data_IF_899931829659
#
_entry.id   IF_899931829659
#
_cell.length_a   1.000
_cell.length_b   1.000
_cell.length_c   1.000
_cell.angle_alpha   90.00
_cell.angle_beta   90.00
_cell.angle_gamma   90.00
#
_symmetry.space_group_name_H-M   'P 1'
#
loop_
_entity.id
_entity.type
_entity.pdbx_description
1 polymer ?
#
# COMPACT_ATOMS: atom_id res chain seq x y z
N UNK A 1 -5.13 5.90 14.08
CA UNK A 1 -6.72 5.18 13.99
C UNK A 1 -7.35 6.52 15.19
N UNK A 2 -8.55 6.92 14.26
CA UNK A 2 -9.16 7.72 15.42
C UNK A 2 -9.88 6.92 16.33
N UNK A 3 -9.69 7.78 17.78
CA UNK A 3 -9.93 7.17 19.00
C UNK A 3 -11.30 7.03 19.04
N UNK A 4 -12.61 8.10 18.07
CA UNK A 4 -13.82 8.04 18.03
C UNK A 4 -14.89 6.84 17.67
N UNK A 5 -14.02 6.41 16.51
CA UNK A 5 -14.85 4.96 16.36
C UNK A 5 -15.63 4.34 17.58
N UNK A 6 -14.63 3.86 18.53
CA UNK A 6 -15.28 3.11 19.63
C UNK A 6 -16.20 4.23 20.42
N UNK A 7 -16.86 5.08 19.98
CA UNK A 7 -18.12 6.02 20.51
C UNK A 7 -19.22 5.46 20.41
N UNK A 8 -19.83 4.15 19.37
CA UNK A 8 -21.00 3.49 19.25
C UNK A 8 -21.04 2.54 20.39
N UNK A 9 -19.72 2.08 21.37
CA UNK A 9 -20.26 0.75 22.16
C UNK A 9 -20.65 2.09 23.62
N UNK A 10 -21.44 1.45 24.03
CA UNK A 10 -22.25 2.31 25.52
C UNK A 10 -21.12 2.46 26.80
N UNK A 11 -21.45 2.90 27.41
CA UNK A 11 -20.48 3.16 28.63
C UNK A 11 -20.08 1.81 29.37
N UNK A 12 -20.68 0.94 29.22
CA UNK A 12 -20.32 -0.29 30.27
C UNK A 12 -19.58 -1.08 29.37
N UNK A 13 -19.13 -1.30 28.27
CA UNK A 13 -18.88 -2.10 27.58
C UNK A 13 -16.83 -1.44 27.72
N UNK A 14 -16.68 0.17 27.57
CA UNK A 14 -15.42 0.43 27.63
C UNK A 14 -15.09 0.03 28.86
N UNK A 15 -15.39 -0.21 29.87
CA UNK A 15 -14.86 -0.93 31.05
C UNK A 15 -14.52 -2.44 30.86
N UNK A 16 -14.92 -2.87 30.11
CA UNK A 16 -14.36 -4.70 30.04
C UNK A 16 -13.97 -4.95 28.77
N UNK A 17 -13.08 -3.53 27.56
CA UNK A 17 -12.58 -3.43 26.68
C UNK A 17 -11.24 -2.48 26.68
N UNK A 18 -9.91 -3.12 27.03
CA UNK A 18 -8.53 -2.78 26.79
C UNK A 18 -8.24 -2.38 25.32
N UNK A 19 -8.39 -1.27 24.98
CA UNK A 19 -7.33 -0.72 24.09
C UNK A 19 -6.00 -0.37 23.67
N UNK A 20 -5.11 -0.64 23.24
CA UNK A 20 -3.55 -1.01 23.06
C UNK A 20 -3.28 -0.35 21.44
N UNK A 21 -2.38 0.21 21.65
CA UNK A 21 -1.62 0.76 20.32
C UNK A 21 -0.71 -0.23 20.08
N UNK A 22 -0.38 -0.69 19.51
CA UNK A 22 1.13 -1.49 19.04
C UNK A 22 1.94 -0.63 18.54
N UNK A 23 3.26 -0.84 19.26
CA UNK A 23 4.17 0.05 19.00
C UNK A 23 5.72 -1.30 18.53
N UNK A 24 5.69 -1.12 17.01
CA UNK A 24 6.80 -1.91 16.43
C UNK A 24 8.10 -1.93 16.75
N UNK A 25 8.19 -0.88 17.10
CA UNK A 25 9.33 -1.00 17.99
C UNK A 25 9.74 -1.72 19.45
N UNK A 26 9.07 -1.68 20.06
CA UNK A 26 9.12 -1.92 21.30
C UNK A 26 8.09 -3.31 22.02
N UNK A 27 7.21 -3.53 21.29
CA UNK A 27 6.36 -4.52 21.44
C UNK A 27 6.12 -5.49 21.11
N UNK A 28 7.36 -6.39 20.40
CA UNK A 28 7.32 -7.37 20.01
C UNK A 28 8.47 -8.38 20.30
N UNK A 29 8.36 -9.44 19.84
CA UNK A 29 9.48 -10.58 20.10
C UNK A 29 9.31 -11.33 18.96
N UNK A 30 10.75 -12.13 19.19
CA UNK A 30 11.05 -12.88 17.71
C UNK A 30 10.10 -14.23 17.56
N UNK A 31 9.77 -14.68 16.73
CA UNK A 31 9.09 -15.65 16.10
C UNK A 31 10.13 -16.68 15.95
N UNK A 32 10.51 -16.30 15.12
CA UNK A 32 11.74 -17.11 14.06
C UNK A 32 12.39 -16.43 13.47
N UNK A 33 13.72 -16.82 12.75
CA UNK A 33 14.58 -16.52 11.64
C UNK A 33 13.35 -17.06 10.48
N UNK A 34 13.25 -16.67 9.10
CA UNK A 34 13.11 -17.41 8.34
C UNK A 34 14.34 -17.68 7.24
N UNK A 35 14.80 -18.95 6.91
CA UNK A 35 16.38 -19.05 6.33
C UNK A 35 16.37 -18.14 4.78
N UNK A 36 18.01 -18.23 4.36
CA UNK A 36 18.08 -17.54 3.21
C UNK A 36 17.33 -17.93 2.08
N UNK A 37 17.10 -19.50 2.64
CA UNK A 37 16.85 -20.38 1.44
C UNK A 37 15.41 -20.11 0.91
N UNK A 38 14.78 -20.19 2.02
CA UNK A 38 13.26 -20.29 2.19
C UNK A 38 13.13 -18.57 1.10
N UNK A 39 13.94 -17.90 1.83
CA UNK A 39 13.73 -16.33 1.08
C UNK A 39 13.85 -15.94 -0.36
N UNK A 40 15.12 -17.31 -0.71
CA UNK A 40 15.51 -17.52 -1.86
C UNK A 40 14.74 -18.16 -2.92
N UNK A 41 13.97 -19.18 -2.37
CA UNK A 41 12.72 -19.76 -3.04
C UNK A 41 11.68 -19.12 -3.22
N UNK A 42 11.42 -18.40 -2.35
CA UNK A 42 9.95 -17.45 -2.96
C UNK A 42 10.43 -16.15 -3.83
N UNK A 43 11.77 -15.79 -3.76
CA UNK A 43 11.76 -14.57 -4.74
C UNK A 43 12.31 -15.25 -5.93
N UNK A 44 12.34 -16.22 -6.23
CA UNK A 44 12.76 -17.01 -7.56
C UNK A 44 14.59 -16.55 -7.48
N UNK A 45 15.21 -16.08 -6.11
CA UNK A 45 16.82 -16.21 -6.26
C UNK A 45 16.59 -15.11 -6.40
N UNK A 46 16.06 -13.77 -6.42
CA UNK A 46 16.18 -12.34 -6.71
C UNK A 46 16.22 -11.65 -5.57
N UNK A 47 15.90 -12.37 -4.35
CA UNK A 47 16.36 -11.80 -2.83
C UNK A 47 16.89 -13.11 -2.07
N UNK A 48 18.26 -12.60 -1.07
CA UNK A 48 18.76 -13.55 -0.78
C UNK A 48 19.22 -12.96 1.09
N UNK A 49 18.48 -13.10 1.67
CA UNK A 49 18.96 -12.98 3.00
C UNK A 49 18.04 -13.32 4.27
N UNK A 50 18.27 -13.57 5.06
CA UNK A 50 17.39 -13.97 6.24
C UNK A 50 16.44 -13.25 6.54
N UNK A 51 15.58 -13.77 7.46
CA UNK A 51 14.10 -12.36 7.76
C UNK A 51 13.99 -12.54 9.49
N UNK A 52 13.98 -11.94 9.83
CA UNK A 52 13.95 -12.23 11.31
C UNK A 52 12.11 -11.98 11.24
N UNK A 53 11.04 -13.35 11.93
CA UNK A 53 9.72 -12.69 11.93
C UNK A 53 9.12 -12.28 13.74
N UNK A 54 8.80 -11.33 13.72
CA UNK A 54 8.71 -10.61 15.15
C UNK A 54 7.06 -10.59 15.54
N UNK A 55 6.78 -10.30 16.61
CA UNK A 55 5.04 -10.23 16.57
C UNK A 55 4.90 -9.75 17.93
N UNK A 56 3.74 -8.89 18.44
CA UNK A 56 3.30 -8.62 19.01
C UNK A 56 3.41 -9.38 20.39
N UNK A 57 4.03 -9.22 21.60
CA UNK A 57 4.17 -10.26 22.95
C UNK A 57 2.63 -10.49 23.59
N UNK A 58 1.56 -9.57 23.30
CA UNK A 58 0.25 -9.82 23.52
C UNK A 58 -0.50 -10.68 22.80
N UNK A 59 0.39 -10.62 21.72
CA UNK A 59 -0.52 -12.03 20.59
C UNK A 59 0.09 -13.39 20.78
N UNK A 60 1.38 -13.45 21.45
CA UNK A 60 2.19 -14.59 21.72
C UNK A 60 2.32 -15.07 23.65
N UNK A 61 1.31 -13.88 24.11
CA UNK A 61 1.03 -14.38 25.30
C UNK A 61 0.32 -15.30 26.28
N UNK A 62 -0.86 -16.13 24.91
CA UNK A 62 -1.27 -17.25 25.56
C UNK A 62 -2.32 -16.87 26.78
N UNK A 63 -2.27 -15.90 27.23
CA UNK A 63 -3.60 -14.94 27.92
C UNK A 63 -5.01 -15.21 26.89
N UNK A 64 -5.28 -15.34 25.81
CA UNK A 64 -5.91 -14.82 25.07
C UNK A 64 -6.59 -16.56 24.47
N UNK A 65 -7.82 -17.18 24.80
CA UNK A 65 -8.24 -17.96 24.01
C UNK A 65 -8.82 -18.48 22.59
N UNK A 66 -8.57 -17.09 22.02
CA UNK A 66 -8.41 -16.56 20.81
C UNK A 66 -8.33 -15.15 20.62
N UNK A 67 -7.59 -15.43 19.29
CA UNK A 67 -7.44 -14.08 18.34
C UNK A 67 -8.52 -13.72 17.37
N UNK A 68 -8.63 -12.71 17.38
CA UNK A 68 -9.40 -12.38 15.58
C UNK A 68 -9.02 -11.66 15.04
N UNK A 69 -8.49 -11.85 13.90
CA UNK A 69 -7.74 -10.41 13.10
C UNK A 69 -9.09 -9.74 11.90
N UNK A 70 -9.29 -8.83 11.97
CA UNK A 70 -10.55 -8.03 11.10
C UNK A 70 -10.01 -7.33 10.04
N UNK A 71 -10.10 -7.29 8.94
CA UNK A 71 -9.49 -6.42 8.16
C UNK A 71 -10.04 -6.43 6.90
N UNK A 72 -9.56 -5.86 5.75
CA UNK A 72 -10.42 -5.68 4.47
C UNK A 72 -9.37 -6.47 3.49
N UNK A 73 -9.90 -6.85 2.36
CA UNK A 73 -8.86 -7.70 1.08
C UNK A 73 -9.31 -6.77 0.20
N UNK A 74 -8.01 -6.29 -0.54
CA UNK A 74 -7.79 -5.36 -0.91
C UNK A 74 -6.35 -5.30 -1.93
N UNK A 75 -6.26 -5.13 -3.42
CA UNK A 75 -4.66 -5.14 -3.81
C UNK A 75 -4.05 -4.21 -2.90
N UNK A 76 -2.67 -4.89 -2.80
CA UNK A 76 -1.10 -4.30 -2.30
C UNK A 76 0.07 -4.06 -2.59
N UNK A 77 0.44 -3.36 -2.28
CA UNK A 77 1.66 -3.09 -3.27
C UNK A 77 2.98 -3.63 -2.78
N UNK A 78 2.94 -4.63 -1.08
CA UNK A 78 3.78 -5.16 -0.79
C UNK A 78 3.28 -6.96 -1.26
N UNK A 79 2.48 -7.24 -0.51
CA UNK A 79 2.05 -8.56 -0.29
C UNK A 79 1.19 -9.12 -1.41
N UNK A 80 0.82 -8.08 -2.35
CA UNK A 80 0.01 -8.46 -3.45
C UNK A 80 -1.81 -8.38 -3.31
N UNK A 81 -2.33 -8.77 -1.90
CA UNK A 81 -3.87 -8.87 -1.46
C UNK A 81 -3.80 -8.51 -0.27
N UNK A 82 -4.16 -7.23 0.43
CA UNK A 82 -3.86 -7.47 2.37
C UNK A 82 -4.47 -7.90 2.98
N UNK A 83 -4.07 -7.97 4.22
CA UNK A 83 -5.17 -8.44 5.23
C UNK A 83 -4.74 -10.07 5.06
N UNK A 84 -4.99 -10.81 6.19
CA UNK A 84 -4.19 -12.32 6.56
C UNK A 84 -3.01 -12.49 7.35
N UNK A 85 -2.43 -13.32 6.86
CA UNK A 85 -1.01 -13.01 7.46
C UNK A 85 -0.41 -11.77 7.89
N UNK A 86 -0.58 -10.90 6.95
CA UNK A 86 -0.11 -9.42 6.71
C UNK A 86 -0.50 -9.08 7.81
N UNK A 87 -1.60 -8.90 7.93
CA UNK A 87 -2.07 -8.38 9.77
C UNK A 87 -1.22 -8.82 10.79
N UNK A 88 -0.74 -9.81 10.85
CA UNK A 88 0.11 -10.63 11.51
C UNK A 88 1.51 -9.80 11.89
N UNK A 89 2.29 -10.42 10.63
CA UNK A 89 3.63 -10.29 10.24
C UNK A 89 4.07 -8.27 9.58
N UNK A 90 2.88 -7.76 9.77
CA UNK A 90 3.43 -6.16 9.25
C UNK A 90 2.83 -5.59 10.31
N UNK A 91 1.28 -5.65 10.41
CA UNK A 91 -0.01 -4.85 11.49
C UNK A 91 0.50 -4.99 12.54
N UNK A 92 0.87 -6.54 12.74
CA UNK A 92 1.37 -6.07 15.04
C UNK A 92 2.76 -7.28 14.37
N UNK A 93 3.34 -6.85 14.10
CA UNK A 93 4.81 -7.45 13.64
C UNK A 93 6.13 -6.38 13.90
N UNK A 94 7.36 -7.52 13.63
CA UNK A 94 8.41 -6.32 13.66
C UNK A 94 8.90 -5.65 12.80
N UNK A 95 10.25 -5.14 12.87
CA UNK A 95 11.22 -4.38 12.26
C UNK A 95 11.43 -4.41 10.91
N UNK A 96 12.29 -6.05 11.54
CA UNK A 96 12.86 -6.96 10.17
C UNK A 96 11.85 -6.64 9.07
N UNK A 97 10.53 -7.66 9.24
CA UNK A 97 9.58 -7.92 8.68
C UNK A 97 9.17 -7.28 7.78
N UNK A 98 8.79 -5.88 8.28
CA UNK A 98 8.20 -4.96 7.76
C UNK A 98 9.24 -4.29 6.71
N UNK A 99 10.74 -4.08 6.99
CA UNK A 99 11.58 -3.36 6.40
C UNK A 99 11.83 -4.62 4.63
N UNK A 100 11.63 -5.66 5.36
CA UNK A 100 12.53 -6.57 4.28
C UNK A 100 11.46 -7.30 3.34
N UNK A 101 9.69 -7.09 3.77
CA UNK A 101 8.76 -7.65 3.08
C UNK A 101 8.65 -6.56 2.00
N UNK A 102 8.47 -5.54 2.13
CA UNK A 102 8.53 -3.93 1.84
C UNK A 102 9.73 -3.79 0.53
N UNK A 103 11.24 -4.34 1.10
CA UNK A 103 12.41 -4.33 -0.18
C UNK A 103 12.04 -5.65 -1.44
N UNK A 104 11.55 -6.55 -0.68
CA UNK A 104 11.27 -8.36 -1.62
C UNK A 104 10.53 -7.19 -2.59
N UNK A 105 9.06 -6.90 -2.20
CA UNK A 105 8.14 -6.41 -3.21
C UNK A 105 8.97 -5.11 -4.57
N UNK A 106 9.55 -4.23 -4.05
CA UNK A 106 10.09 -3.68 -4.63
C UNK A 106 11.45 -4.28 -5.63
N UNK A 107 12.21 -4.80 -5.28
CA UNK A 107 12.92 -5.99 -5.88
C UNK A 107 12.45 -6.81 -7.20
N UNK A 108 11.51 -7.55 -6.23
CA UNK A 108 10.59 -8.45 -7.62
C UNK A 108 9.53 -7.38 -8.39
N UNK A 109 9.30 -6.20 -8.19
CA UNK A 109 8.65 -5.52 -9.13
C UNK A 109 6.74 -5.01 -8.70
N UNK A 110 6.46 -4.31 -8.22
CA UNK A 110 4.90 -3.70 -8.10
C UNK A 110 4.09 -4.36 -8.86
N UNK A 111 4.32 -4.37 -9.98
CA UNK A 111 3.71 -5.20 -11.45
C UNK A 111 3.27 -6.36 -11.45
N UNK A 112 4.41 -7.49 -10.60
CA UNK A 112 4.22 -8.90 -10.47
C UNK A 112 3.46 -8.93 -9.67
N UNK A 113 3.22 -8.32 -8.82
CA UNK A 113 3.06 -8.35 -6.55
C UNK A 113 1.36 -7.77 -6.68
N UNK A 114 1.13 -6.79 -7.17
CA UNK A 114 0.17 -5.91 -6.67
C UNK A 114 -1.28 -6.84 -7.54
N UNK A 115 -1.99 -6.99 -6.84
CA UNK A 115 -3.33 -8.00 -6.92
C UNK A 115 -3.41 -9.51 -6.92
N UNK A 116 -2.09 -9.96 -6.96
CA UNK A 116 -1.93 -11.34 -6.53
C UNK A 116 -2.17 -12.01 -5.71
N UNK A 117 -3.09 -12.98 -5.61
CA UNK A 117 -3.07 -13.57 -4.22
C UNK A 117 -1.60 -14.40 -3.98
N UNK A 118 -0.76 -14.88 -4.67
CA UNK A 118 0.36 -15.37 -4.28
C UNK A 118 1.39 -14.88 -5.34
N UNK A 119 1.97 -14.32 -3.78
CA UNK A 119 3.24 -13.58 -3.94
C UNK A 119 4.21 -13.87 -3.47
N UNK A 120 5.67 -13.88 -3.73
CA UNK A 120 7.22 -14.26 -3.24
C UNK A 120 6.71 -13.61 -1.41
N UNK A 121 6.28 -12.73 -0.80
CA UNK A 121 6.14 -12.19 0.06
C UNK A 121 5.19 -12.82 0.67
N UNK A 122 3.75 -12.77 0.46
CA UNK A 122 2.86 -14.28 0.48
C UNK A 122 3.15 -15.35 1.43
N UNK A 123 4.13 -15.47 0.32
CA UNK A 123 4.90 -17.13 0.44
C UNK A 123 5.66 -17.31 1.73
N UNK A 124 6.67 -16.24 2.11
CA UNK A 124 7.39 -15.73 2.62
C UNK A 124 6.46 -15.99 4.19
N UNK A 125 5.33 -15.04 4.67
CA UNK A 125 4.57 -15.49 5.67
C UNK A 125 3.54 -16.41 5.26
N UNK A 126 3.25 -17.20 4.67
CA UNK A 126 2.57 -18.26 4.96
C UNK A 126 3.30 -19.85 5.40
N UNK A 127 4.98 -19.30 4.84
CA UNK A 127 5.35 -20.35 5.55
C UNK A 127 6.01 -20.47 7.28
N UNK A 128 5.95 -18.62 7.63
CA UNK A 128 6.02 -18.21 8.93
C UNK A 128 4.26 -18.90 9.80
N UNK A 129 3.50 -18.67 9.24
CA UNK A 129 2.10 -18.95 9.85
C UNK A 129 1.99 -20.37 9.54
N UNK A 130 2.32 -21.16 8.75
CA UNK A 130 2.06 -22.36 9.01
C UNK A 130 3.18 -23.26 10.08
N UNK A 131 4.33 -22.89 10.25
CA UNK A 131 5.43 -23.59 10.79
C UNK A 131 5.38 -22.70 12.13
N UNK A 132 4.87 -21.49 12.49
CA UNK A 132 5.71 -21.25 13.66
C UNK A 132 4.35 -20.53 14.31
N UNK A 133 3.05 -20.22 13.68
CA UNK A 133 1.88 -19.57 14.54
C UNK A 133 1.01 -20.86 14.20
N UNK A 134 0.96 -22.19 14.01
CA UNK A 134 -0.25 -22.74 14.17
C UNK A 134 -1.28 -22.90 15.02
N UNK A 135 0.17 -22.68 16.28
CA UNK A 135 -0.69 -23.40 17.57
C UNK A 135 -1.64 -22.25 18.01
N UNK A 136 -1.75 -21.20 17.37
CA UNK A 136 -2.54 -19.62 17.95
C UNK A 136 -3.86 -19.62 17.23
N UNK A 137 -4.87 -20.16 18.06
CA UNK A 137 -6.02 -19.46 17.59
C UNK A 137 -6.48 -18.74 16.96
N UNK A 138 -6.25 -18.51 15.32
CA UNK A 138 -6.47 -16.97 15.20
C UNK A 138 -7.56 -17.41 14.57
N UNK A 139 -8.63 -16.56 14.15
CA UNK A 139 -9.63 -16.61 13.53
C UNK A 139 -9.81 -14.57 12.38
N UNK A 140 -9.72 -15.29 10.71
CA UNK A 140 -9.87 -14.28 10.41
C UNK A 140 -11.21 -13.67 10.24
N UNK A 141 -11.31 -12.48 10.58
CA UNK A 141 -13.03 -11.75 9.68
C UNK A 141 -12.43 -11.19 8.69
N UNK A 142 -12.91 -11.33 7.34
CA UNK A 142 -11.98 -10.64 5.95
C UNK A 142 -13.58 -10.25 5.63
N UNK A 143 -13.86 -8.84 4.84
CA UNK A 143 -14.75 -8.14 4.09
C UNK A 143 -13.95 -8.07 3.04
N UNK A 144 -14.61 -8.02 2.04
CA UNK A 144 -14.59 -7.19 0.80
C UNK A 144 -15.55 -6.22 0.07
N UNK A 145 -14.69 -4.98 0.22
CA UNK A 145 -15.82 -3.61 -0.04
C UNK A 145 -15.50 -2.73 -1.42
N UNK A 146 -16.10 -2.91 -1.94
CA UNK A 146 -15.39 -1.19 -3.08
C UNK A 146 -16.98 0.08 -3.32
N UNK A 147 -15.85 0.85 -3.33
CA UNK A 147 -16.54 2.35 -3.00
C UNK A 147 -17.62 2.30 -4.35
N UNK A 148 -18.43 2.72 -3.67
CA UNK A 148 -19.68 3.08 -4.95
C UNK A 148 -20.70 4.60 -4.15
N UNK A 149 -20.62 5.61 -4.71
CA UNK A 149 -21.23 6.37 -4.62
C UNK A 149 -21.53 7.31 -3.08
N UNK A 150 -19.84 7.58 -2.14
CA UNK A 150 -19.85 8.04 -1.11
C UNK A 150 -20.02 7.13 0.04
N UNK A 151 -20.74 5.45 -0.27
CA UNK A 151 -20.58 4.90 0.55
C UNK A 151 -19.35 3.24 0.33
N UNK A 152 -19.03 2.73 1.21
CA UNK A 152 -18.50 1.18 1.20
C UNK A 152 -19.51 0.40 0.86
N UNK A 153 -19.76 -0.73 -0.07
CA UNK A 153 -20.76 -1.11 -0.17
C UNK A 153 -19.69 -2.91 -0.11
N UNK A 154 -20.34 -3.34 1.32
CA UNK A 154 -19.60 -4.83 1.45
C UNK A 154 -20.54 -5.95 0.37
N UNK A 155 -19.57 -6.41 -0.39
CA UNK A 155 -19.65 -7.50 -1.20
C UNK A 155 -19.31 -8.27 -0.70
N UNK A 156 -18.55 -8.93 0.36
CA UNK A 156 -18.07 -10.43 0.83
C UNK A 156 -17.65 -10.19 2.28
N UNK A 157 -18.09 -11.11 3.11
CA UNK A 157 -17.42 -11.33 4.24
C UNK A 157 -17.38 -12.81 4.64
N UNK A 158 -16.06 -12.86 4.88
CA UNK A 158 -15.31 -14.37 5.20
C UNK A 158 -14.80 -14.69 6.43
N UNK A 159 -15.19 -15.77 7.55
CA UNK A 159 -14.68 -16.25 8.71
C UNK A 159 -13.83 -17.39 8.82
N UNK A 160 -12.81 -17.35 8.70
CA UNK A 160 -11.75 -19.01 9.11
C UNK A 160 -10.54 -18.30 9.78
N UNK A 161 -10.06 -19.69 9.69
CA UNK A 161 -8.47 -19.80 10.10
C UNK A 161 -7.61 -20.26 8.97
N UNK A 162 -8.24 -21.12 7.37
CA UNK A 162 -7.69 -21.77 6.87
C UNK A 162 -7.30 -20.69 5.84
N UNK A 163 -6.24 -20.97 4.92
CA UNK A 163 -5.15 -19.69 4.00
C UNK A 163 -6.76 -19.67 2.78
N UNK A 164 -7.79 -20.83 2.72
CA UNK A 164 -8.53 -20.90 1.87
C UNK A 164 -9.92 -19.50 1.64
N UNK A 165 -10.29 -19.68 3.03
CA UNK A 165 -10.99 -18.48 3.61
C UNK A 165 -10.51 -17.09 2.96
N UNK A 166 -9.20 -16.72 2.99
CA UNK A 166 -8.79 -15.84 2.21
C UNK A 166 -8.54 -15.81 0.49
N UNK A 167 -7.94 -16.77 0.30
CA UNK A 167 -8.23 -17.32 -1.33
C UNK A 167 -9.66 -17.22 -1.53
N UNK A 168 -10.83 -17.28 -1.20
CA UNK A 168 -12.37 -16.92 -1.38
C UNK A 168 -12.63 -15.19 -1.63
N UNK A 169 -12.05 -14.84 -0.22
CA UNK A 169 -11.91 -13.23 -0.26
C UNK A 169 -10.96 -12.47 -1.61
N UNK A 170 -9.53 -13.05 -1.75
CA UNK A 170 -8.95 -12.61 -3.28
C UNK A 170 -9.55 -12.54 -4.35
N UNK A 171 -9.94 -13.79 -4.77
CA UNK A 171 -10.91 -14.03 -5.62
C UNK A 171 -12.15 -13.26 -6.00
N UNK A 172 -12.77 -12.51 -4.72
CA UNK A 172 -13.88 -11.58 -5.16
C UNK A 172 -13.29 -10.15 -4.76
N UNK A 173 -12.06 -10.08 -4.06
CA UNK A 173 -10.98 -8.77 -4.16
C UNK A 173 -11.32 -8.16 -5.43
N UNK A 174 -10.39 -9.40 -6.36
CA UNK A 174 -10.40 -9.20 -7.91
C UNK A 174 -11.09 -8.62 -9.09
N UNK A 175 -12.06 -9.71 -8.42
CA UNK A 175 -13.37 -9.05 -9.05
C UNK A 175 -14.05 -7.99 -9.13
N UNK A 176 -13.95 -7.36 -7.76
CA UNK A 176 -14.61 -5.84 -6.96
C UNK A 176 -14.12 -5.08 -7.08
N UNK A 177 -11.91 -5.16 -6.88
CA UNK A 177 -11.31 -3.88 -7.03
C UNK A 177 -10.24 -3.88 -8.21
N UNK A 178 -10.41 -4.91 -8.92
CA UNK A 178 -9.26 -4.51 -9.97
C UNK A 178 -10.45 -4.02 -10.92
N UNK A 179 -10.16 -2.95 -11.68
CA UNK A 179 -10.65 -1.97 -12.76
C UNK A 179 -9.89 -2.47 -14.33
N UNK A 180 -10.40 -3.47 -15.09
CA UNK A 180 -10.09 -3.48 -16.29
C UNK A 180 -10.48 -2.82 -17.50
N UNK A 181 -8.82 -1.96 -17.98
CA UNK A 181 -9.59 -0.50 -19.13
C UNK A 181 -9.21 -1.73 -20.49
N UNK A 182 -9.95 -1.12 -21.63
CA UNK A 182 -9.99 -1.62 -22.54
C UNK A 182 -8.37 -1.27 -23.41
N UNK A 183 -7.96 0.09 -23.21
CA UNK A 183 -6.75 0.72 -23.45
C UNK A 183 -5.82 1.03 -22.27
N UNK A 184 -4.70 1.54 -23.31
CA UNK A 184 -3.83 2.32 -22.07
C UNK A 184 -4.41 3.70 -22.28
N UNK A 185 -4.15 4.26 -21.11
CA UNK A 185 -4.65 5.91 -21.22
C UNK A 185 -3.25 6.37 -21.34
N UNK A 186 -3.39 7.38 -22.30
CA UNK A 186 -2.01 8.61 -22.52
C UNK A 186 -2.08 9.09 -21.15
N UNK A 187 -3.15 9.62 -20.44
CA UNK A 187 -2.90 10.71 -19.23
C UNK A 187 -4.43 9.93 -18.08
N UNK A 188 -4.20 9.93 -17.31
CA UNK A 188 -4.29 9.81 -15.82
C UNK A 188 -4.81 11.16 -14.68
N UNK A 189 -5.77 11.03 -14.31
CA UNK A 189 -5.80 12.32 -13.44
C UNK A 189 -6.67 11.65 -12.01
N UNK A 190 -6.09 11.56 -11.17
CA UNK A 190 -6.75 11.02 -9.90
C UNK A 190 -6.71 12.28 -9.18
N UNK A 191 -7.92 11.84 -8.24
CA UNK A 191 -7.82 13.03 -6.98
C UNK A 191 -7.92 12.34 -5.65
N UNK A 192 -6.96 13.14 -4.85
CA UNK A 192 -7.01 12.82 -3.38
C UNK A 192 -7.52 13.73 -2.78
N UNK A 193 -8.00 13.17 -1.02
CA UNK A 193 -9.31 13.95 -0.84
C UNK A 193 -7.78 14.37 0.23
N UNK A 194 -7.79 15.89 0.61
CA UNK A 194 -7.01 16.76 1.52
C UNK A 194 -6.99 16.40 2.62
N UNK A 195 -8.74 15.47 3.54
CA UNK A 195 -8.80 15.16 4.65
C UNK A 195 -7.89 13.86 4.94
N UNK A 196 -7.66 12.81 3.83
CA UNK A 196 -7.13 11.78 4.30
C UNK A 196 -5.33 11.65 3.54
N UNK A 197 -5.28 12.35 2.74
CA UNK A 197 -3.54 12.65 1.81
C UNK A 197 -2.97 14.01 2.12
N UNK A 198 -1.89 13.69 3.07
CA UNK A 198 -1.13 14.90 3.34
C UNK A 198 0.25 14.97 3.55
N UNK A 199 0.65 13.68 2.66
CA UNK A 199 2.03 13.28 2.40
C UNK A 199 1.87 12.83 1.13
N UNK A 200 3.16 12.83 0.20
CA UNK A 200 3.54 11.66 -0.42
C UNK A 200 3.86 10.20 -0.70
N UNK A 201 4.01 9.87 0.62
CA UNK A 201 4.21 8.77 1.71
C UNK A 201 2.52 7.84 1.37
N UNK A 202 1.52 8.17 1.87
CA UNK A 202 0.33 7.89 1.09
C UNK A 202 -0.34 8.51 0.24
N UNK A 203 0.06 9.70 -0.61
CA UNK A 203 -0.54 10.04 -1.96
C UNK A 203 -0.01 9.09 -2.90
N UNK A 204 1.30 8.55 -3.05
CA UNK A 204 1.51 7.77 -3.82
C UNK A 204 1.37 5.87 -4.25
N UNK A 205 -0.03 6.42 -3.07
CA UNK A 205 -1.07 5.22 -3.75
C UNK A 205 -1.83 5.43 -5.17
N UNK A 206 -1.65 6.79 -5.45
CA UNK A 206 -2.39 7.51 -6.86
C UNK A 206 -0.91 6.35 -8.00
N UNK A 207 0.17 6.74 -7.88
CA UNK A 207 1.46 6.08 -9.05
C UNK A 207 1.34 4.55 -8.77
N UNK A 208 1.45 4.18 -7.52
CA UNK A 208 1.01 1.98 -7.44
C UNK A 208 0.31 1.99 -8.33
N UNK A 209 -1.17 2.42 -7.74
CA UNK A 209 -2.74 1.83 -8.13
C UNK A 209 -2.57 2.09 -10.32
N UNK A 210 -2.10 2.82 -10.39
CA UNK A 210 -2.16 3.30 -11.60
C UNK A 210 -1.13 2.77 -13.30
N UNK A 211 -0.34 2.71 -12.42
CA UNK A 211 0.66 2.39 -13.37
C UNK A 211 1.05 1.74 -14.22
N UNK A 212 0.00 0.13 -13.93
CA UNK A 212 -0.21 -0.63 -15.10
C UNK A 212 -1.66 -0.51 -15.83
N UNK A 213 -2.42 0.83 -16.09
CA UNK A 213 -2.61 1.50 -16.59
C UNK A 213 -2.89 2.66 -17.92
N UNK A 214 -1.12 3.42 -17.47
CA UNK A 214 -0.70 4.44 -17.97
C UNK A 214 0.02 4.00 -19.38
N UNK A 215 -0.33 4.58 -20.14
CA UNK A 215 0.57 4.32 -21.59
C UNK A 215 2.11 5.00 -21.19
N UNK A 216 3.06 4.46 -21.93
CA UNK A 216 4.74 5.12 -21.51
C UNK A 216 4.51 6.06 -22.47
N UNK A 217 5.07 7.10 -22.12
CA UNK A 217 5.54 8.74 -22.90
C UNK A 217 3.87 9.49 -22.06
N UNK A 218 3.08 8.50 -21.46
CA UNK A 218 2.03 8.72 -21.06
C UNK A 218 1.98 9.96 -19.94
N UNK A 219 1.54 10.60 -19.21
CA UNK A 219 0.95 11.46 -17.90
C UNK A 219 0.06 10.63 -16.71
N UNK A 220 0.81 10.52 -15.67
CA UNK A 220 -0.13 10.63 -14.47
C UNK A 220 -0.59 12.09 -13.44
N UNK A 221 -1.52 12.95 -13.54
CA UNK A 221 -1.65 13.77 -12.92
C UNK A 221 -2.57 13.66 -11.73
N UNK A 222 -1.68 14.15 -10.09
CA UNK A 222 -2.47 13.87 -9.17
C UNK A 222 -2.66 15.26 -9.04
N UNK A 223 -4.38 15.33 -8.33
CA UNK A 223 -4.97 16.70 -7.60
C UNK A 223 -4.77 16.39 -6.13
N UNK A 224 -3.93 16.94 -5.63
CA UNK A 224 -3.34 16.83 -4.05
C UNK A 224 -3.33 18.21 -3.30
N UNK A 225 -4.79 18.36 -3.19
CA UNK A 225 -4.53 20.02 -2.42
C UNK A 225 -4.32 19.73 -0.80
N UNK A 226 -3.94 18.62 -0.04
CA UNK A 226 -3.50 18.63 0.97
C UNK A 226 -2.02 18.16 1.37
N UNK A 227 -1.80 18.06 0.40
CA UNK A 227 -0.10 17.43 0.32
C UNK A 227 0.77 18.32 0.70
N UNK A 228 1.91 18.41 2.04
CA UNK A 228 2.33 19.12 2.80
C UNK A 228 3.74 18.82 2.94
N UNK A 229 3.57 17.21 2.92
CA UNK A 229 4.94 16.47 3.65
C UNK A 229 5.43 15.52 2.22
N UNK A 230 6.60 14.55 2.21
CA UNK A 230 6.97 13.84 1.74
C UNK A 230 6.80 12.37 2.14
N UNK A 231 7.47 12.56 3.75
CA UNK A 231 7.19 11.59 4.90
C UNK A 231 6.20 11.57 6.11
N UNK A 232 5.55 10.38 6.39
CA UNK A 232 4.63 10.38 7.61
C UNK A 232 5.51 10.96 9.12
N UNK A 233 6.58 10.86 9.30
CA UNK A 233 7.96 10.98 9.98
C UNK A 233 9.19 11.44 9.28
N UNK A 234 9.90 12.69 10.02
CA UNK A 234 11.05 13.33 9.98
C UNK A 234 12.23 12.40 9.38
N UNK A 235 12.53 11.06 9.67
CA UNK A 235 13.18 9.90 8.91
C UNK A 235 12.73 9.79 7.43
N UNK A 236 11.80 9.50 6.95
CA UNK A 236 11.60 9.36 5.98
C UNK A 236 11.31 10.44 5.02
N UNK A 237 10.59 11.16 5.58
CA UNK A 237 10.71 12.84 4.91
C UNK A 237 11.86 13.09 4.54
N UNK A 238 12.90 13.24 5.40
CA UNK A 238 14.27 13.68 4.88
C UNK A 238 15.13 12.09 4.00
N UNK A 239 14.69 11.12 4.45
CA UNK A 239 15.40 10.39 3.42
C UNK A 239 14.34 10.32 1.68
N UNK A 240 13.19 10.56 1.57
CA UNK A 240 12.76 11.02 0.38
C UNK A 240 13.02 12.50 -0.14
N UNK A 241 13.38 13.71 0.86
CA UNK A 241 14.23 14.69 0.35
C UNK A 241 15.68 14.24 -0.44
N UNK A 242 16.77 13.31 0.41
CA UNK A 242 17.36 12.90 -0.01
C UNK A 242 18.09 12.35 -1.33
N UNK A 243 16.74 11.24 -1.56
CA UNK A 243 17.09 10.43 -2.60
C UNK A 243 16.36 10.62 -3.52
N UNK A 244 14.97 11.45 -3.49
CA UNK A 244 13.89 11.30 -4.59
C UNK A 244 13.77 10.42 -4.83
N UNK A 245 12.50 10.16 -5.61
CA UNK A 245 12.10 9.67 -6.53
C UNK A 245 13.07 9.08 -8.12
N UNK A 246 14.36 8.63 -7.77
CA UNK A 246 15.51 8.95 -8.63
C UNK A 246 14.99 7.84 -9.72
N UNK A 247 14.84 6.53 -9.41
CA UNK A 247 14.17 5.42 -10.25
C UNK A 247 14.94 4.20 -9.87
N UNK A 248 14.41 2.85 -9.96
CA UNK A 248 14.82 1.64 -9.40
C UNK A 248 16.25 1.55 -9.34
N UNK A 249 16.99 1.97 -10.25
CA UNK A 249 18.53 1.28 -10.47
C UNK A 249 19.11 2.16 -9.36
N UNK A 250 19.19 3.87 -9.39
CA UNK A 250 19.67 4.38 -8.54
C UNK A 250 19.32 3.77 -6.87
N UNK A 251 17.98 3.96 -6.89
CA UNK A 251 17.37 3.48 -5.26
C UNK A 251 17.82 2.15 -4.41
N UNK A 252 18.59 1.10 -5.85
CA UNK A 252 18.58 -0.62 -5.68
C UNK A 252 20.07 -0.03 -5.67
N UNK A 253 20.96 0.60 -6.02
CA UNK A 253 22.69 0.70 -5.44
C UNK A 253 22.88 1.09 -4.32
N UNK A 254 21.95 2.66 -4.26
CA UNK A 254 21.91 3.11 -3.01
C UNK A 254 21.42 1.93 -1.56
N UNK A 255 20.74 1.55 -1.57
CA UNK A 255 20.40 0.18 -0.75
C UNK A 255 21.65 -0.95 -1.08
N UNK A 256 22.17 -1.62 -2.00
CA UNK A 256 22.89 -2.47 -1.84
C UNK A 256 24.36 -2.05 -1.59
N UNK A 257 24.39 -0.55 -1.26
CA UNK A 257 25.32 0.07 -0.42
C UNK A 257 25.44 0.65 1.07
N UNK A 258 24.26 0.17 1.36
CA UNK A 258 23.80 -0.36 2.97
C UNK A 258 23.41 1.44 3.46
N UNK A 259 22.87 2.46 2.53
CA UNK A 259 22.59 3.39 2.70
C UNK A 259 21.05 3.67 3.53
N UNK A 260 20.11 2.63 3.25
CA UNK A 260 18.98 2.43 3.78
C UNK A 260 18.85 1.33 4.88
N UNK A 261 19.84 0.78 5.37
CA UNK A 261 20.05 0.04 6.02
C UNK A 261 18.81 0.47 7.63
N UNK A 262 18.24 -0.30 8.11
CA UNK A 262 16.78 -0.09 9.17
C UNK A 262 16.03 0.67 8.66
N UNK A 263 15.97 1.66 7.28
CA UNK A 263 14.84 1.66 6.82
C UNK A 263 14.48 1.56 5.53
N UNK A 264 14.76 0.48 4.97
CA UNK A 264 14.29 -0.48 3.98
C UNK A 264 13.03 -0.44 3.25
N UNK A 265 11.96 0.10 4.18
CA UNK A 265 10.92 0.28 3.63
C UNK A 265 10.83 1.59 2.76
N UNK A 266 11.38 2.52 3.22
CA UNK A 266 11.76 3.96 2.77
C UNK A 266 12.52 3.47 1.06
N UNK A 267 13.70 3.00 0.97
CA UNK A 267 13.93 2.62 -0.34
C UNK A 267 12.86 1.86 -1.18
N UNK A 268 11.79 0.73 -0.94
CA UNK A 268 10.94 0.34 -1.44
C UNK A 268 9.78 1.47 -1.97
N UNK A 269 9.09 2.76 -0.86
CA UNK A 269 8.28 3.37 -1.49
C UNK A 269 9.28 4.24 -2.41
N UNK A 270 10.07 4.42 -2.56
CA UNK A 270 11.00 5.19 -3.98
C UNK A 270 11.06 4.39 -4.84
N UNK A 271 11.47 3.10 -5.26
CA UNK A 271 11.27 2.65 -6.23
C UNK A 271 9.80 2.39 -6.63
N UNK A 272 8.62 2.10 -5.59
CA UNK A 272 7.34 2.18 -6.36
C UNK A 272 6.78 3.44 -6.91
N UNK A 273 7.21 4.51 -5.74
CA UNK A 273 6.48 5.93 -6.44
C UNK A 273 7.34 6.52 -8.23
N UNK A 274 8.38 5.36 -8.28
CA UNK A 274 9.65 6.29 -9.39
C UNK A 274 8.06 5.31 -10.64
N UNK A 275 8.60 6.40 -11.81
CA UNK A 275 8.10 5.72 -12.85
C UNK A 275 8.86 4.96 -13.70
N UNK A 276 10.11 5.39 -13.43
CA UNK A 276 11.27 4.47 -14.14
C UNK A 276 11.20 4.79 -15.57
N UNK A 277 11.15 6.25 -15.57
CA UNK A 277 10.68 6.74 -17.23
C UNK A 277 9.90 6.51 -18.13
N UNK A 278 8.91 5.70 -17.64
CA UNK A 278 7.61 5.31 -18.71
C UNK A 278 7.07 6.24 -18.74
N UNK A 279 6.66 7.34 -17.65
CA UNK A 279 5.46 8.34 -17.67
C UNK A 279 6.02 9.58 -16.87
N UNK A 280 5.04 10.73 -17.28
CA UNK A 280 5.62 11.77 -16.90
C UNK A 280 4.60 11.78 -15.24
N UNK A 281 5.10 11.90 -14.32
CA UNK A 281 4.25 12.23 -12.69
C UNK A 281 4.30 13.73 -12.26
N UNK A 282 3.14 14.00 -12.04
CA UNK A 282 2.55 15.77 -12.31
C UNK A 282 1.76 15.76 -11.09
N UNK A 283 2.40 16.72 -9.49
CA UNK A 283 1.57 16.85 -8.86
C UNK A 283 0.72 18.02 -8.86
N UNK A 284 -0.26 18.44 -8.81
CA UNK A 284 -1.21 19.69 -8.71
C UNK A 284 -0.98 19.95 -7.24
N UNK A 285 -0.48 20.60 -6.69
CA UNK A 285 -0.34 20.68 -5.32
C UNK A 285 -0.85 22.27 -5.02
N UNK A 286 -0.73 22.87 -3.04
CA UNK A 286 -0.88 24.00 -3.04
C UNK A 286 0.16 24.64 -3.13
N UNK A 287 0.51 25.79 -3.60
CA UNK A 287 2.17 26.20 -3.79
C UNK A 287 2.46 26.93 -2.20
N UNK A 288 1.22 27.11 -1.52
CA UNK A 288 1.73 27.97 -0.28
C UNK A 288 2.04 26.28 0.97
N UNK A 289 1.28 25.15 0.60
CA UNK A 289 1.97 23.89 1.13
C UNK A 289 2.77 23.12 0.89
N UNK A 290 2.93 23.28 -0.71
CA UNK A 290 3.75 22.75 -1.10
C UNK A 290 4.62 22.95 -2.46
N UNK A 291 5.70 24.19 -2.13
CA UNK A 291 5.72 24.58 -3.39
C UNK A 291 6.56 23.75 -4.55
N UNK A 292 6.68 24.50 -5.93
CA UNK A 292 7.04 23.89 -6.89
C UNK A 292 8.47 23.50 -6.73
N UNK A 293 9.24 24.57 -6.21
CA UNK A 293 10.93 23.99 -6.14
C UNK A 293 11.23 22.54 -4.97
N UNK A 294 10.17 22.28 -4.20
CA UNK A 294 10.10 21.81 -3.30
C UNK A 294 9.79 20.42 -3.98
N UNK A 295 8.48 20.59 -4.80
CA UNK A 295 8.02 18.94 -5.37
C UNK A 295 8.68 18.50 -6.47
N UNK A 296 9.80 19.41 -7.52
CA UNK A 296 10.45 19.11 -8.39
C UNK A 296 12.08 18.66 -7.72
N UNK A 297 12.32 18.97 -6.48
CA UNK A 297 13.93 18.08 -5.47
C UNK A 297 13.85 17.16 -6.21
N UNK A 298 12.28 16.43 -5.55
CA UNK A 298 12.10 14.76 -5.07
C UNK A 298 11.88 14.12 -6.96
N UNK A 299 11.97 14.78 -7.71
CA UNK A 299 12.07 14.44 -9.04
C UNK A 299 10.76 13.95 -9.90
N UNK A 300 9.59 14.98 -9.16
CA UNK A 300 8.03 14.65 -9.78
C UNK A 300 7.78 16.18 -10.34
N UNK A 301 6.92 16.14 -11.60
CA UNK A 301 6.57 17.59 -11.88
C UNK A 301 5.42 18.54 -11.23
N UNK A 302 5.20 19.70 -10.97
CA UNK A 302 4.38 19.97 -10.22
C UNK A 302 3.82 21.28 -10.99
N UNK A 303 2.54 21.46 -10.83
CA UNK A 303 1.44 22.38 -11.26
C UNK A 303 0.42 22.89 -10.19
N UNK A 304 0.11 24.29 -10.51
CA UNK A 304 -0.56 24.92 -9.04
C UNK A 304 -2.14 24.23 -9.68
N UNK A 305 -2.89 23.52 -8.11
CA UNK A 305 -3.64 23.58 -8.18
C UNK A 305 -4.88 24.28 -8.04
N UNK A 306 -5.20 24.99 -8.29
CA UNK A 306 -6.01 26.20 -8.43
C UNK A 306 -6.63 26.24 -9.77
N UNK A 307 -5.65 26.32 -10.90
CA UNK A 307 -5.91 25.91 -12.55
C UNK A 307 -6.86 24.28 -12.43
N UNK A 308 -6.02 23.88 -12.08
CA UNK A 308 -6.34 22.32 -12.10
C UNK A 308 -7.86 21.94 -11.76
N UNK A 309 -8.33 22.35 -10.52
CA UNK A 309 -9.36 22.34 -9.80
C UNK A 309 -10.77 22.59 -10.47
N UNK A 310 -10.30 23.68 -11.19
CA UNK A 310 -11.49 24.41 -12.10
C UNK A 310 -11.72 23.72 -13.27
N UNK A 311 -10.37 22.94 -14.02
CA UNK A 311 -10.33 21.89 -15.05
C UNK A 311 -10.84 20.73 -15.08
N UNK A 312 -10.84 20.03 -14.22
CA UNK A 312 -11.05 18.71 -13.70
C UNK A 312 -12.39 18.70 -12.84
N UNK A 313 -12.61 19.42 -12.30
CA UNK A 313 -14.33 19.52 -11.25
C UNK A 313 -13.69 18.22 -10.48
N UNK A 314 -12.85 17.80 -10.00
CA UNK A 314 -13.19 16.51 -9.11
C UNK A 314 -14.09 16.07 -7.91
N UNK A 315 -15.07 17.52 -7.68
CA UNK A 315 -15.62 16.63 -6.49
C UNK A 315 -16.55 16.28 -7.29
N UNK A 316 -17.41 15.16 -6.78
CA UNK A 316 -18.96 14.80 -7.22
C UNK A 316 -18.53 13.97 -9.19
N UNK A 317 -17.25 14.39 -9.53
CA UNK A 317 -16.92 13.38 -10.65
C UNK A 317 -16.77 12.13 -10.23
N UNK A 318 -16.98 10.92 -11.08
CA UNK A 318 -17.36 9.58 -10.70
C UNK A 318 -15.97 9.10 -12.27
N UNK A 319 -15.17 7.72 -11.12
CA UNK A 319 -14.34 7.22 -12.19
C UNK A 319 -14.68 6.37 -13.54
N UNK A 320 -14.23 7.12 -14.53
CA UNK A 320 -13.95 6.63 -15.72
C UNK A 320 -13.06 7.57 -16.47
N UNK A 321 -13.85 7.37 -18.24
CA UNK A 321 -13.32 7.71 -19.35
C UNK A 321 -13.77 9.44 -19.28
N UNK A 322 -12.78 10.70 -19.85
CA UNK A 322 -13.33 11.92 -19.82
C UNK A 322 -12.98 12.19 -21.36
N UNK A 323 -13.41 13.42 -21.75
CA UNK A 323 -13.00 14.20 -22.87
C UNK A 323 -13.11 15.50 -22.36
N UNK A 324 -12.30 16.51 -22.72
CA UNK A 324 -12.55 17.69 -22.26
C UNK A 324 -11.90 19.13 -23.13
N UNK A 325 -12.20 19.97 -24.62
CA UNK A 325 -11.11 20.35 -25.26
C UNK A 325 -10.50 19.68 -25.93
N UNK A 326 -10.52 18.53 -26.48
CA UNK A 326 -9.82 17.68 -27.21
C UNK A 326 -8.62 16.76 -26.69
N UNK A 327 -8.61 16.55 -25.32
CA UNK A 327 -7.66 16.12 -24.33
C UNK A 327 -9.06 14.67 -23.78
N UNK A 328 -8.42 13.63 -23.87
CA UNK A 328 -8.98 12.32 -23.42
C UNK A 328 -7.90 11.90 -22.09
N UNK A 329 -9.26 11.59 -21.03
CA UNK A 329 -8.17 11.31 -19.85
C UNK A 329 -9.03 10.00 -19.39
N UNK A 330 -8.59 9.31 -17.84
CA UNK A 330 -8.89 8.73 -17.30
C UNK A 330 -9.12 9.32 -16.41
N UNK A 331 -10.28 9.20 -15.52
CA UNK A 331 -10.02 10.02 -14.24
C UNK A 331 -10.65 9.33 -13.09
N UNK A 332 -9.79 9.26 -11.98
CA UNK A 332 -9.96 7.95 -11.16
C UNK A 332 -9.95 9.17 -9.08
N UNK A 333 -11.31 8.96 -8.86
CA UNK A 333 -11.86 9.38 -7.54
C UNK A 333 -11.40 9.55 -6.40
N UNK A 334 -10.66 7.91 -6.14
CA UNK A 334 -10.16 7.47 -5.11
C UNK A 334 -9.52 6.27 -5.32
N UNK A 335 -8.04 6.58 -6.02
CA UNK A 335 -6.95 5.65 -5.86
C UNK A 335 -6.46 4.67 -5.02
N UNK A 336 -6.87 5.07 -3.51
CA UNK A 336 -6.26 3.98 -2.48
C UNK A 336 -6.81 3.08 -2.44
N UNK A 337 -8.28 2.75 -2.86
CA UNK A 337 -8.80 1.43 -2.86
C UNK A 337 -8.59 0.28 -3.78
N UNK A 338 -8.98 1.40 -5.37
CA UNK A 338 -8.65 0.55 -6.66
C UNK A 338 -7.36 -0.22 -6.89
N UNK A 339 -7.68 -1.26 -8.28
CA UNK A 339 -6.28 -1.18 -9.24
C UNK A 339 -6.87 -1.40 -10.52
N UNK A 340 -5.50 -0.58 -11.27
CA UNK A 340 -6.02 -0.09 -12.88
C UNK A 340 -5.31 -1.04 -13.60
N UNK A 341 -5.80 -1.73 -14.14
CA UNK A 341 -4.98 -2.60 -15.24
C UNK A 341 -5.73 -3.09 -17.10
N UNK A 342 -5.04 -3.07 -17.92
CA UNK A 342 -5.39 -3.40 -18.95
C UNK A 342 -5.94 -4.77 -19.89
N UNK A 343 -6.81 -5.12 -20.02
CA UNK A 343 -7.18 -6.18 -20.57
C UNK A 343 -6.25 -6.57 -21.67
N UNK A 344 -5.66 -8.43 -21.50
CA UNK A 344 -5.14 -8.68 -22.53
C UNK A 344 -3.47 -8.58 -22.11
N UNK A 345 -3.03 -7.70 -20.85
CA UNK A 345 -1.70 -7.72 -20.20
C UNK A 345 -1.79 -8.13 -18.72
N UNK A 346 -1.17 -9.84 -18.35
CA UNK A 346 -1.36 -10.52 -16.96
C UNK A 346 -0.05 -10.13 -16.96
#
# INVERSE_FOLDING_TARGET
>A
RDPEMSRGLGDVYKRQVCFLSHNWKNDTEDICIVPEEIVSEATGGTYRRAITAELNRNVLSGEFDRIVSIGQVVPHEVVGMANYTKNLLVGVGGRDMINQSHMISAICGIEKIMGRENTPVRRIFDYVQKNFLDQLKITFMLTVTCEKHQDSDLYGFYIGEERETFSAACRLAEKKNITWLPKRAKKIVTWLDPAEFGSTWVGNKAVYRTRMAIADGGELLILAPGIKSFGENEEVDSCIRKYGYSGTETIQNAYENGEFNGIEMAAAHLIHGSSDGRFKITYAADPKLMPEEIMRSVGYEWTDIGPMMKKYQPKGKETGWYEDNGEEYYFIKAPAVGLWRVKGEA
#
